data_IF_532790923272
#
_entry.id   IF_532790923272
#
_cell.length_a   1.000
_cell.length_b   1.000
_cell.length_c   1.000
_cell.angle_alpha   90.00
_cell.angle_beta   90.00
_cell.angle_gamma   90.00
#
_symmetry.space_group_name_H-M   'P 1'
#
loop_
_entity.id
_entity.type
_entity.pdbx_description
1 polymer ?
#
# COMPACT_ATOMS: atom_id res chain seq x y z
N UNK A 1 -1.36 -9.45 27.51
CA UNK A 1 -2.38 -9.98 26.58
C UNK A 1 -2.71 -9.30 25.62
N UNK A 2 -2.58 -8.27 24.90
CA UNK A 2 -2.98 -7.27 24.22
C UNK A 2 -2.29 -7.53 22.49
N UNK A 3 -0.70 -8.01 23.29
CA UNK A 3 0.03 -7.76 22.46
C UNK A 3 0.14 -9.54 21.18
N UNK A 4 -0.45 -10.22 22.06
CA UNK A 4 -0.42 -11.70 21.35
C UNK A 4 -1.29 -11.28 20.39
N UNK A 5 -2.55 -10.86 21.20
CA UNK A 5 -4.03 -10.59 19.77
C UNK A 5 -3.76 -9.70 18.61
N UNK A 6 -2.92 -8.74 18.76
CA UNK A 6 -2.42 -7.99 17.85
C UNK A 6 -1.19 -8.87 16.91
N UNK A 7 -0.46 -9.69 16.90
CA UNK A 7 0.31 -10.13 16.31
C UNK A 7 -0.52 -11.55 15.87
N UNK A 8 -1.51 -12.07 16.68
CA UNK A 8 -2.17 -12.68 15.96
C UNK A 8 -3.13 -12.06 14.55
N UNK A 9 -3.64 -11.26 14.79
CA UNK A 9 -4.34 -10.49 13.92
C UNK A 9 -3.65 -10.09 13.02
N UNK A 10 -2.02 -9.52 12.98
CA UNK A 10 -1.48 -9.16 11.76
C UNK A 10 -1.04 -10.51 11.00
N UNK A 11 -0.97 -11.92 11.66
CA UNK A 11 -0.80 -12.89 10.73
C UNK A 11 -1.76 -13.32 10.45
N UNK A 12 -2.95 -13.35 10.81
CA UNK A 12 -4.44 -13.34 9.99
C UNK A 12 -4.12 -12.33 8.26
N UNK A 13 -4.46 -11.10 9.07
CA UNK A 13 -4.38 -10.26 7.97
C UNK A 13 -3.12 -10.80 6.88
N UNK A 14 -1.79 -10.77 7.11
CA UNK A 14 -0.64 -11.55 6.31
C UNK A 14 -1.06 -12.83 5.92
N UNK A 15 -1.73 -13.58 6.29
CA UNK A 15 -2.24 -15.11 5.33
C UNK A 15 -3.16 -14.63 4.34
N UNK A 16 -4.05 -13.59 4.72
CA UNK A 16 -5.52 -13.49 3.87
C UNK A 16 -4.72 -12.45 2.77
N UNK A 17 -3.64 -11.87 3.10
CA UNK A 17 -2.83 -10.90 1.56
C UNK A 17 -2.50 -11.42 1.30
N UNK A 18 -1.79 -13.03 1.23
CA UNK A 18 -1.14 -13.97 0.20
C UNK A 18 -1.82 -14.53 -0.20
N UNK A 19 -2.90 -15.00 0.46
CA UNK A 19 -4.47 -15.85 -0.16
C UNK A 19 -4.92 -15.15 -0.92
N UNK A 20 -4.76 -13.74 -1.54
CA UNK A 20 -5.36 -13.27 -1.41
C UNK A 20 -7.38 -13.33 -1.13
N UNK A 21 -7.48 -13.62 -0.05
CA UNK A 21 -8.55 -13.58 0.85
C UNK A 21 -9.24 -12.49 0.85
N UNK A 22 -10.70 -12.19 1.29
CA UNK A 22 -11.68 -11.36 1.22
C UNK A 22 -11.82 -10.72 2.90
N UNK A 23 -11.35 -11.52 3.50
CA UNK A 23 -11.23 -11.52 5.26
C UNK A 23 -10.71 -9.99 5.56
N UNK A 24 -10.18 -9.31 4.95
CA UNK A 24 -8.95 -8.20 5.16
C UNK A 24 -10.13 -7.07 5.96
N UNK A 25 -10.95 -6.80 5.51
CA UNK A 25 -11.85 -5.64 5.94
C UNK A 25 -12.58 -6.13 7.56
N UNK A 26 -12.65 -7.17 7.81
CA UNK A 26 -13.42 -8.08 8.76
C UNK A 26 -12.31 -7.51 9.80
N UNK A 27 -10.93 -8.41 9.51
CA UNK A 27 -9.67 -7.85 10.22
C UNK A 27 -8.72 -6.50 10.34
N UNK A 28 -9.09 -5.79 9.90
CA UNK A 28 -8.72 -4.50 9.78
C UNK A 28 -9.59 -3.54 10.98
N UNK A 29 -10.91 -4.43 10.73
CA UNK A 29 -11.94 -3.43 11.49
C UNK A 29 -11.57 -4.22 13.10
N UNK A 30 -11.10 -5.56 13.44
CA UNK A 30 -10.98 -5.84 14.89
C UNK A 30 -8.92 -5.24 15.49
N UNK A 31 -8.21 -5.44 14.28
CA UNK A 31 -7.33 -4.97 14.36
C UNK A 31 -7.25 -3.44 15.08
N UNK A 32 -8.04 -2.28 14.34
CA UNK A 32 -8.36 -1.20 14.94
C UNK A 32 -8.71 -1.51 15.98
N UNK A 33 -9.83 -2.24 16.63
CA UNK A 33 -10.63 -1.74 17.84
C UNK A 33 -9.43 -2.48 18.76
N UNK A 34 -8.66 -3.52 18.67
CA UNK A 34 -7.50 -3.93 19.62
C UNK A 34 -6.27 -2.98 19.96
N UNK A 35 -6.32 -1.80 18.99
CA UNK A 35 -4.87 -0.57 18.95
C UNK A 35 -6.00 0.02 20.05
N UNK A 36 -7.03 0.31 19.66
CA UNK A 36 -7.37 1.49 20.54
C UNK A 36 -8.35 1.09 22.17
N UNK A 37 -8.36 -0.18 21.98
CA UNK A 37 -8.66 -0.63 23.67
C UNK A 37 -6.82 -0.64 24.46
N UNK A 38 -5.88 -0.82 23.38
CA UNK A 38 -4.75 -0.60 24.01
C UNK A 38 -3.94 0.77 24.24
N UNK A 39 -4.98 1.41 24.79
CA UNK A 39 -5.13 3.05 25.11
C UNK A 39 -4.26 3.72 24.53
N UNK A 40 -4.17 3.55 22.91
CA UNK A 40 -3.22 4.51 22.11
C UNK A 40 -1.51 4.29 22.55
N UNK A 41 -0.87 3.13 22.19
CA UNK A 41 0.58 2.95 22.22
C UNK A 41 1.38 2.72 22.68
N UNK A 42 0.91 3.36 24.18
CA UNK A 42 2.09 3.57 25.23
C UNK A 42 2.72 2.13 25.84
N UNK A 43 1.19 1.24 25.85
CA UNK A 43 1.49 -0.01 26.24
C UNK A 43 1.94 -0.81 25.47
N UNK A 44 1.34 -0.56 24.02
CA UNK A 44 2.04 -1.62 23.08
C UNK A 44 3.39 -1.46 22.28
N UNK A 45 4.19 -0.09 22.70
CA UNK A 45 5.26 -0.03 22.21
C UNK A 45 5.94 -0.44 23.58
N UNK A 46 5.70 -1.29 24.72
CA UNK A 46 6.99 -1.53 26.00
C UNK A 46 7.63 -2.60 25.52
N UNK A 47 8.90 -2.47 24.83
CA UNK A 47 10.14 -3.24 24.62
C UNK A 47 10.06 -3.32 23.07
N UNK A 48 11.04 -4.73 22.90
CA UNK A 48 11.33 -4.09 21.43
C UNK A 48 10.18 -4.91 20.85
N UNK A 49 9.80 -5.79 20.60
CA UNK A 49 8.28 -6.55 20.32
C UNK A 49 7.32 -6.10 20.19
N UNK A 50 6.87 -4.96 21.09
CA UNK A 50 6.36 -3.61 21.20
C UNK A 50 6.14 -3.39 19.60
N UNK A 51 7.20 -2.03 20.09
CA UNK A 51 7.46 -1.11 19.14
C UNK A 51 7.49 -2.47 17.41
N UNK A 52 7.95 -3.23 17.38
CA UNK A 52 7.86 -3.77 16.01
C UNK A 52 6.18 -4.38 15.82
N UNK A 53 5.55 -4.37 16.62
CA UNK A 53 4.36 -4.70 16.40
C UNK A 53 3.58 -3.74 16.47
N UNK A 54 3.81 -2.39 16.31
CA UNK A 54 2.97 -1.16 17.02
C UNK A 54 3.98 -0.63 15.31
N UNK A 55 4.78 -0.92 14.89
CA UNK A 55 5.11 -0.19 13.43
C UNK A 55 4.32 -1.51 12.90
N UNK A 56 4.60 -2.35 12.37
CA UNK A 56 3.49 -3.65 11.54
C UNK A 56 2.04 -2.90 11.18
N UNK A 57 1.72 -2.42 12.86
CA UNK A 57 0.53 -1.91 12.39
C UNK A 57 0.38 -0.91 11.61
N UNK A 58 1.25 0.46 11.92
CA UNK A 58 1.29 1.69 11.29
C UNK A 58 1.35 1.08 10.02
N UNK A 59 2.53 0.53 9.37
CA UNK A 59 2.60 0.06 8.01
C UNK A 59 1.15 -0.16 7.52
N UNK A 60 0.34 -1.56 7.59
CA UNK A 60 -0.36 -2.23 7.40
C UNK A 60 -1.92 -0.85 7.44
N UNK A 61 -2.13 -0.02 8.36
CA UNK A 61 -2.81 0.79 8.02
C UNK A 61 -2.79 1.63 7.41
N UNK A 62 -1.59 1.98 6.89
CA UNK A 62 -0.95 2.46 5.57
C UNK A 62 -1.52 2.23 4.28
N UNK A 63 -1.81 1.00 3.91
CA UNK A 63 -1.61 0.50 2.73
C UNK A 63 -3.06 0.36 2.60
N UNK A 64 -3.72 -0.10 3.83
CA UNK A 64 -4.99 -0.81 4.07
C UNK A 64 -5.96 0.54 3.78
N UNK A 65 -5.70 1.55 4.48
CA UNK A 65 -7.15 2.42 4.60
C UNK A 65 -7.51 3.26 3.20
N UNK A 66 -6.70 3.02 2.39
CA UNK A 66 -7.39 3.47 0.91
C UNK A 66 -8.98 2.21 0.28
N UNK A 67 -8.79 1.09 0.72
CA UNK A 67 -9.43 -0.24 0.51
C UNK A 67 -10.77 -0.17 1.75
N UNK A 68 -10.67 0.33 2.70
CA UNK A 68 -11.57 0.48 3.75
C UNK A 68 -12.44 1.90 3.56
N UNK A 69 -11.69 3.09 3.02
CA UNK A 69 -12.58 3.99 2.91
C UNK A 69 -11.87 4.90 1.92
N UNK A 70 -12.60 5.89 1.85
CA UNK A 70 -11.75 7.31 0.75
C UNK A 70 -10.95 8.06 2.14
N UNK A 71 -10.01 8.50 1.97
CA UNK A 71 -9.76 9.68 2.52
C UNK A 71 -10.44 10.93 2.73
N UNK A 72 -10.43 11.39 3.97
CA UNK A 72 -11.71 12.36 4.06
C UNK A 72 -10.19 13.80 4.62
N UNK A 73 -8.96 13.48 5.20
CA UNK A 73 -8.24 14.07 5.62
C UNK A 73 -6.99 13.54 5.44
N UNK A 74 -5.66 14.50 4.66
CA UNK A 74 -4.26 13.86 4.90
C UNK A 74 -3.46 13.24 6.25
N UNK A 75 -4.05 13.93 7.68
CA UNK A 75 -3.35 13.17 8.77
C UNK A 75 -3.28 11.70 9.26
N UNK A 76 -4.59 10.85 8.52
CA UNK A 76 -4.71 9.49 8.82
C UNK A 76 -3.19 8.77 7.61
N UNK A 77 -3.18 9.48 6.15
CA UNK A 77 -2.70 9.30 5.48
C UNK A 77 -0.84 9.54 5.81
N UNK A 78 -0.77 10.48 6.31
CA UNK A 78 0.46 10.62 6.47
C UNK A 78 1.43 10.31 8.22
N UNK A 79 0.09 9.81 8.80
CA UNK A 79 0.74 8.83 10.45
C UNK A 79 1.16 7.75 9.91
N UNK A 80 0.13 6.92 8.85
CA UNK A 80 0.59 5.79 8.63
C UNK A 80 2.03 5.75 7.61
N UNK A 81 2.08 6.49 6.98
CA UNK A 81 3.18 7.12 6.17
C UNK A 81 4.96 6.92 6.55
N UNK A 82 4.44 7.33 7.58
CA UNK A 82 6.10 7.79 9.04
C UNK A 82 6.15 6.20 9.19
N UNK A 83 5.56 5.42 9.63
CA UNK A 83 5.73 3.78 10.12
C UNK A 83 6.09 2.73 9.21
N UNK A 84 5.46 3.12 8.00
CA UNK A 84 6.26 2.77 6.95
C UNK A 84 7.40 2.88 6.36
N UNK A 85 7.83 4.48 6.34
CA UNK A 85 9.52 4.61 6.06
C UNK A 85 10.29 4.38 7.02
N UNK A 86 9.88 4.43 8.15
CA UNK A 86 10.94 4.23 9.22
C UNK A 86 11.16 2.52 9.05
N UNK A 87 10.37 1.65 8.43
CA UNK A 87 10.81 0.46 8.19
C UNK A 87 11.70 0.69 7.14
N UNK A 88 11.82 1.23 6.10
CA UNK A 88 13.02 1.19 4.93
C UNK A 88 13.97 1.64 5.29
N UNK A 89 14.29 2.84 6.40
CA UNK A 89 15.23 3.62 7.22
C UNK A 89 16.13 2.70 8.03
N UNK A 90 15.38 1.46 8.52
CA UNK A 90 15.52 0.88 9.46
C UNK A 90 16.46 -0.59 8.43
N UNK A 91 16.13 -0.87 7.16
CA UNK A 91 16.67 -1.45 6.46
C UNK A 91 17.84 -0.99 5.47
N UNK A 92 17.81 0.17 5.42
CA UNK A 92 18.92 1.43 4.93
C UNK A 92 19.99 1.26 6.12
N UNK A 93 19.88 1.52 6.95
CA UNK A 93 20.98 1.28 7.94
C UNK A 93 21.81 -0.51 8.41
N UNK A 94 20.56 -1.32 7.84
CA UNK A 94 21.27 -2.75 8.11
C UNK A 94 22.13 -2.75 6.46
N UNK A 95 21.65 -2.43 6.00
CA UNK A 95 22.22 -2.78 3.92
C UNK A 95 22.43 -1.58 3.19
N UNK A 96 23.64 -0.82 3.68
CA UNK A 96 23.93 0.40 3.01
C UNK A 96 24.15 0.11 1.63
N UNK A 97 24.54 -1.10 1.25
CA UNK A 97 25.22 -1.67 0.14
C UNK A 97 23.84 -1.51 -0.80
N UNK A 98 22.43 -1.61 -0.26
CA UNK A 98 21.30 -1.40 -1.12
C UNK A 98 20.64 -0.50 -0.76
N UNK A 99 21.59 0.89 -0.45
CA UNK A 99 20.84 2.50 -0.16
C UNK A 99 20.32 2.81 -1.61
N UNK A 100 21.12 2.83 -2.79
CA UNK A 100 19.98 3.60 -3.94
C UNK A 100 19.27 2.59 -4.51
N UNK A 101 18.87 1.69 -4.03
CA UNK A 101 17.82 1.20 -4.13
C UNK A 101 16.55 1.31 -3.64
N UNK A 102 17.20 1.29 -1.93
CA UNK A 102 16.07 1.51 -0.80
C UNK A 102 15.47 2.59 -1.20
N UNK A 103 16.03 4.06 -1.07
CA UNK A 103 15.95 5.42 -1.34
C UNK A 103 15.00 5.28 -2.48
N UNK A 104 15.23 5.24 -3.76
CA UNK A 104 14.31 4.72 -4.95
C UNK A 104 12.85 3.96 -4.55
N UNK A 105 12.80 2.88 -3.57
CA UNK A 105 11.62 2.52 -3.65
C UNK A 105 10.76 3.52 -2.56
N UNK A 106 11.52 3.87 -1.48
CA UNK A 106 10.79 5.18 -0.41
C UNK A 106 10.15 6.29 -1.65
N UNK A 107 11.19 6.85 -2.36
CA UNK A 107 10.27 7.96 -3.61
C UNK A 107 9.58 7.61 -3.92
N UNK A 108 9.12 5.70 -4.86
CA UNK A 108 8.36 5.38 -5.16
C UNK A 108 6.56 4.89 -4.56
N UNK A 109 7.00 4.87 -3.14
CA UNK A 109 5.52 4.56 -1.91
C UNK A 109 5.18 6.42 -1.76
N UNK A 110 6.33 7.13 -1.66
CA UNK A 110 5.95 8.66 -1.58
C UNK A 110 4.70 9.19 -2.44
N UNK A 111 5.35 8.78 -3.83
CA UNK A 111 4.51 9.42 -5.01
C UNK A 111 3.77 8.81 -5.43
N UNK A 112 3.66 7.60 -4.99
CA UNK A 112 2.23 6.65 -5.20
C UNK A 112 0.63 7.12 -4.13
N UNK A 113 1.57 7.79 -2.78
CA UNK A 113 0.97 8.33 -2.00
C UNK A 113 0.32 9.72 -2.37
N UNK A 114 1.22 10.48 -3.07
CA UNK A 114 0.79 11.88 -3.31
C UNK A 114 -0.16 11.66 -4.41
N UNK A 115 -0.41 10.52 -5.07
CA UNK A 115 -1.53 10.33 -5.95
C UNK A 115 -3.12 10.16 -5.68
N UNK A 116 -2.28 9.21 -4.49
CA UNK A 116 -3.80 8.84 -3.62
C UNK A 116 -4.39 9.84 -2.94
N UNK A 117 -3.27 10.73 -2.40
CA UNK A 117 -4.06 12.06 -1.45
C UNK A 117 -4.88 12.97 -2.29
N UNK A 118 -3.89 13.31 -3.61
CA UNK A 118 -4.30 14.27 -4.35
C UNK A 118 -5.87 13.98 -4.95
N UNK A 119 -6.05 12.83 -5.86
CA UNK A 119 -7.21 12.08 -6.08
C UNK A 119 -8.57 12.03 -5.17
N UNK A 120 -8.22 11.64 -3.71
CA UNK A 120 -8.95 11.60 -2.91
C UNK A 120 -9.42 12.77 -2.24
N UNK A 121 -8.29 14.08 -2.17
CA UNK A 121 -8.87 15.43 -1.44
C UNK A 121 -9.01 16.64 -2.03
N UNK A 122 -8.13 16.52 -3.42
CA UNK A 122 -8.19 17.98 -3.84
C UNK A 122 -8.61 17.89 -5.29
N UNK A 123 -9.15 17.13 -5.90
CA UNK A 123 -9.33 16.44 -6.89
C UNK A 123 -8.65 17.40 -8.06
N UNK A 124 -7.51 16.87 -8.11
CA UNK A 124 -6.42 17.62 -9.16
C UNK A 124 -7.36 17.78 -10.92
N UNK A 125 -6.67 18.99 -11.63
CA UNK A 125 -6.57 18.47 -13.32
C UNK A 125 -5.66 17.18 -13.43
N UNK A 126 -7.06 16.48 -14.59
CA UNK A 126 -6.10 15.74 -15.40
C UNK A 126 -4.88 15.44 -15.58
N UNK A 127 -4.28 16.89 -16.65
CA UNK A 127 -3.33 17.06 -16.86
C UNK A 127 -1.87 16.77 -15.63
N UNK A 128 -2.23 17.61 -14.50
CA UNK A 128 -0.97 17.49 -13.98
C UNK A 128 -1.33 16.11 -12.92
N UNK A 129 -2.19 15.20 -12.69
CA UNK A 129 -2.36 13.80 -12.21
C UNK A 129 -1.63 13.08 -13.15
N UNK A 130 -1.98 13.53 -14.64
CA UNK A 130 -0.96 12.67 -15.49
C UNK A 130 0.57 12.65 -15.14
N UNK A 131 0.86 14.35 -15.18
CA UNK A 131 2.36 14.63 -14.87
C UNK A 131 2.94 13.74 -13.40
N UNK A 132 2.18 13.40 -12.63
CA UNK A 132 2.59 12.55 -11.29
C UNK A 132 2.80 11.25 -11.78
N UNK A 133 2.01 10.51 -12.82
CA UNK A 133 2.50 8.82 -13.19
C UNK A 133 3.01 9.29 -14.03
N UNK A 134 3.90 9.87 -14.55
CA UNK A 134 4.70 10.05 -15.96
C UNK A 134 5.73 10.37 -14.90
N UNK A 135 6.44 11.02 -13.67
CA UNK A 135 7.19 11.34 -12.67
C UNK A 135 7.40 9.82 -11.97
N UNK A 136 6.44 9.37 -11.81
CA UNK A 136 6.29 7.52 -10.77
C UNK A 136 7.41 7.30 -11.87
N UNK A 137 6.77 6.93 -13.56
CA UNK A 137 7.18 6.10 -14.08
C UNK A 137 8.19 6.36 -14.59
N UNK A 138 9.18 7.56 -14.67
CA UNK A 138 10.69 7.92 -14.94
C UNK A 138 11.04 7.37 -13.37
N UNK A 139 10.68 7.36 -12.41
CA UNK A 139 11.43 7.01 -10.83
C UNK A 139 11.45 5.74 -11.03
N UNK A 140 10.63 5.01 -11.09
CA UNK A 140 10.42 3.41 -11.54
C UNK A 140 10.94 2.96 -12.25
N UNK A 141 11.35 3.53 -13.42
CA UNK A 141 12.42 2.93 -14.98
C UNK A 141 12.83 1.04 -15.13
N UNK A 142 13.67 1.18 -14.40
CA UNK A 142 13.39 -0.99 -14.92
C UNK A 142 14.01 -1.60 -13.66
N UNK A 143 13.50 -0.91 -12.61
CA UNK A 143 13.96 -1.59 -11.29
C UNK A 143 13.20 -2.93 -11.62
N UNK A 144 14.17 -3.97 -11.32
CA UNK A 144 14.07 -5.36 -11.19
C UNK A 144 13.01 -5.87 -10.08
N UNK A 145 11.78 -6.38 -10.35
CA UNK A 145 10.94 -6.60 -8.95
C UNK A 145 12.08 -7.61 -7.91
N UNK A 146 12.54 -8.51 -8.50
CA UNK A 146 13.80 -9.05 -7.53
C UNK A 146 14.74 -8.23 -6.82
N UNK A 147 14.91 -6.96 -6.96
CA UNK A 147 15.83 -5.90 -5.64
C UNK A 147 15.82 -6.39 -4.68
N UNK A 148 16.47 -6.17 -4.23
CA UNK A 148 15.85 -5.67 -2.56
C UNK A 148 14.94 -5.00 -1.94
N UNK A 149 13.89 -5.46 -1.86
CA UNK A 149 12.97 -4.79 -1.33
C UNK A 149 11.61 -4.72 -2.44
N UNK A 150 12.19 -5.16 -3.75
CA UNK A 150 11.11 -4.71 -5.03
C UNK A 150 9.73 -4.71 -4.93
N UNK A 151 9.45 -6.22 -3.81
CA UNK A 151 7.87 -7.35 -3.82
C UNK A 151 7.61 -5.60 -3.33
N UNK A 152 7.82 -4.25 -2.36
CA UNK A 152 7.25 -3.60 -1.68
C UNK A 152 6.08 -2.45 -2.43
N UNK A 153 6.33 -2.67 -3.71
CA UNK A 153 5.99 -1.94 -4.87
C UNK A 153 4.85 -2.62 -5.45
N UNK A 154 3.90 -3.79 -5.14
CA UNK A 154 3.03 -3.96 -5.50
C UNK A 154 1.39 -3.18 -5.21
N UNK A 155 1.70 -2.42 -3.56
CA UNK A 155 0.74 -1.16 -3.36
C UNK A 155 1.21 -0.19 -4.46
N UNK A 156 2.15 0.36 -4.62
CA UNK A 156 2.38 1.50 -5.75
C UNK A 156 2.37 1.45 -6.72
N UNK A 157 2.16 0.61 -7.24
CA UNK A 157 2.37 -0.16 -8.84
C UNK A 157 0.59 -0.14 -8.87
N UNK A 158 -0.47 -0.91 -7.96
CA UNK A 158 -1.96 -0.96 -8.11
C UNK A 158 -2.24 1.25 -7.58
N UNK A 159 -2.12 1.36 -7.01
CA UNK A 159 -2.37 3.40 -6.93
C UNK A 159 -2.40 3.93 -8.38
N UNK A 160 -1.02 3.57 -8.43
CA UNK A 160 -0.49 4.39 -9.71
C UNK A 160 -1.60 3.57 -10.94
N UNK A 161 -1.66 2.78 -10.92
CA UNK A 161 -2.53 2.28 -11.87
C UNK A 161 -3.81 2.32 -12.17
N UNK A 162 -4.39 2.46 -10.43
CA UNK A 162 -5.92 2.91 -10.98
C UNK A 162 -6.21 4.12 -10.84
N UNK A 163 -4.99 5.33 -11.26
CA UNK A 163 -5.22 6.74 -11.46
C UNK A 163 -4.76 6.34 -13.17
N UNK A 164 -4.10 5.70 -13.75
CA UNK A 164 -3.62 5.73 -14.55
C UNK A 164 -4.89 5.65 -16.13
N UNK A 165 -4.73 6.55 -16.83
CA UNK A 165 -5.45 6.75 -18.30
C UNK A 165 -4.94 6.27 -19.14
N UNK A 166 -3.66 6.43 -19.82
CA UNK A 166 -2.94 5.67 -20.89
C UNK A 166 -2.83 4.42 -20.40
N UNK A 167 -3.42 3.56 -22.23
CA UNK A 167 -2.98 1.90 -21.95
C UNK A 167 -1.33 1.49 -21.91
N UNK A 168 -0.81 2.22 -22.16
CA UNK A 168 0.62 2.17 -22.22
C UNK A 168 0.99 1.81 -20.64
N UNK A 169 0.52 3.02 -20.08
CA UNK A 169 0.89 3.22 -18.50
C UNK A 169 0.31 1.96 -17.85
N UNK A 170 -0.92 1.58 -18.06
CA UNK A 170 -1.92 0.19 -17.78
C UNK A 170 -1.16 -0.67 -18.03
N UNK A 171 -0.54 -1.01 -19.50
CA UNK A 171 0.47 -2.27 -19.46
C UNK A 171 1.46 -2.76 -18.81
N UNK A 172 2.39 -1.51 -18.57
CA UNK A 172 3.38 -1.35 -17.80
C UNK A 172 3.22 -2.00 -16.30
N UNK A 173 2.08 -1.32 -15.99
CA UNK A 173 2.13 -2.20 -14.12
C UNK A 173 1.24 -3.29 -14.22
N UNK A 174 0.11 -3.54 -15.00
CA UNK A 174 0.05 -4.79 -15.68
C UNK A 174 1.03 -6.16 -15.74
N UNK A 175 2.06 -5.70 -16.56
CA UNK A 175 3.45 -6.43 -16.64
C UNK A 175 4.24 -6.82 -15.05
N UNK A 176 4.38 -5.21 -14.33
CA UNK A 176 5.28 -5.54 -13.28
C UNK A 176 4.64 -6.14 -11.94
N UNK A 177 3.15 -6.78 -11.86
CA UNK A 177 1.80 -7.22 -11.07
C UNK A 177 2.49 -8.39 -11.32
N UNK A 178 2.48 -8.53 -12.88
CA UNK A 178 2.53 -10.38 -12.73
C UNK A 178 4.00 -10.87 -12.81
N UNK A 179 5.22 -9.79 -12.89
CA UNK A 179 6.35 -10.56 -12.67
C UNK A 179 6.76 -10.62 -10.62
N UNK A 180 5.97 -9.84 -10.41
CA UNK A 180 5.70 -9.81 -9.40
C UNK A 180 5.17 -11.02 -8.51
N UNK A 181 4.54 -11.49 -9.05
CA UNK A 181 3.45 -12.85 -8.83
C UNK A 181 4.49 -13.48 -8.82
N UNK A 182 5.45 -14.57 -9.83
CA UNK A 182 5.55 -14.83 -10.39
C UNK A 182 7.28 -14.75 -9.39
N UNK A 183 7.80 -13.54 -8.91
CA UNK A 183 8.73 -13.84 -7.62
C UNK A 183 8.01 -14.23 -6.45
N UNK A 184 7.30 -13.99 -5.99
CA UNK A 184 6.74 -14.16 -4.39
C UNK A 184 5.93 -14.84 -4.30
N UNK A 185 5.01 -15.51 -4.96
CA UNK A 185 3.49 -15.99 -5.49
C UNK A 185 2.48 -15.91 -4.45
N UNK A 186 2.67 -14.37 -4.27
CA UNK A 186 1.94 -14.09 -3.48
C UNK A 186 0.19 -13.24 -4.27
N UNK A 187 -0.97 -14.14 -4.41
CA UNK A 187 -1.94 -13.96 -5.12
C UNK A 187 -2.63 -12.65 -5.12
N UNK A 188 -2.29 -11.75 -4.28
CA UNK A 188 -2.92 -10.68 -4.34
C UNK A 188 -2.55 -9.66 -5.51
N UNK A 189 -1.42 -9.85 -5.97
CA UNK A 189 -0.95 -8.93 -7.21
C UNK A 189 -1.75 -9.54 -8.51
N UNK A 190 -2.65 -10.80 -8.68
CA UNK A 190 -3.24 -11.05 -9.51
C UNK A 190 -4.80 -10.86 -9.41
N UNK A 191 -5.18 -10.79 -7.94
CA UNK A 191 -6.29 -9.98 -7.48
C UNK A 191 -6.24 -8.67 -8.14
N UNK A 192 -5.36 -7.66 -8.22
CA UNK A 192 -5.00 -6.25 -7.62
C UNK A 192 -5.11 -6.35 -9.30
N UNK A 193 -5.35 -6.76 -10.39
CA UNK A 193 -5.10 -7.13 -11.74
C UNK A 193 -5.82 -6.69 -11.80
N UNK A 194 -6.92 -7.89 -11.62
CA UNK A 194 -8.77 -7.95 -11.81
C UNK A 194 -9.36 -6.69 -11.04
N UNK A 195 -9.34 -5.98 -10.15
CA UNK A 195 -9.92 -5.00 -9.51
C UNK A 195 -9.52 -3.63 -10.56
N UNK A 196 -8.27 -3.34 -10.80
CA UNK A 196 -7.76 -2.42 -11.91
C UNK A 196 -8.59 -2.51 -13.29
N UNK A 197 -8.48 -3.86 -13.77
CA UNK A 197 -8.94 -3.83 -15.11
C UNK A 197 -11.26 -3.01 -14.78
N UNK A 198 -11.49 -3.46 -13.73
CA UNK A 198 -12.81 -2.95 -12.99
C UNK A 198 -12.74 -1.02 -12.56
N UNK A 199 -11.84 -1.27 -12.27
CA UNK A 199 -11.67 0.04 -12.01
C UNK A 199 -11.29 1.23 -13.30
N UNK A 200 -10.90 0.61 -14.15
CA UNK A 200 -10.75 1.31 -15.63
C UNK A 200 -11.98 0.86 -16.37
N UNK A 201 -12.90 0.32 -15.94
CA UNK A 201 -14.20 0.21 -16.84
C UNK A 201 -15.37 1.15 -16.33
N UNK A 202 -15.17 2.01 -14.67
CA UNK A 202 -15.60 2.74 -14.16
C UNK A 202 -16.05 3.65 -14.90
N UNK A 203 -15.20 4.53 -15.78
CA UNK A 203 -15.69 5.36 -16.34
C UNK A 203 -15.05 6.83 -16.03
N UNK A 204 -15.29 8.01 -16.44
CA UNK A 204 -15.14 9.28 -16.12
C UNK A 204 -16.30 9.78 -14.88
N UNK A 205 -17.49 8.71 -14.73
CA UNK A 205 -18.48 9.53 -13.87
C UNK A 205 -18.12 9.13 -11.95
N UNK A 206 -17.03 8.69 -11.53
CA UNK A 206 -16.55 8.66 -10.56
C UNK A 206 -15.24 8.36 -10.54
N UNK A 207 -14.46 9.11 -9.14
CA UNK A 207 -13.03 8.75 -9.08
C UNK A 207 -12.87 7.13 -8.45
N UNK A 208 -11.88 6.58 -8.88
CA UNK A 208 -11.80 5.15 -8.42
C UNK A 208 -11.51 4.81 -6.79
N UNK A 209 -11.00 6.55 -6.05
CA UNK A 209 -10.72 6.19 -4.93
C UNK A 209 -12.29 6.30 -3.96
N UNK A 210 -12.88 6.49 -4.22
CA UNK A 210 -14.30 6.75 -3.69
C UNK A 210 -14.98 5.20 -3.93
N UNK A 211 -15.03 4.49 -5.46
CA UNK A 211 -15.21 3.36 -5.27
C UNK A 211 -14.51 1.98 -5.00
N UNK A 212 -13.14 2.23 -4.50
CA UNK A 212 -12.37 1.48 -4.06
C UNK A 212 -12.56 0.57 -3.06
N UNK A 213 -12.97 1.33 -2.12
CA UNK A 213 -13.38 0.48 -0.69
C UNK A 213 -14.60 -0.59 -1.19
N UNK A 214 -15.57 -0.12 -1.23
CA UNK A 214 -16.98 -1.42 -2.24
C UNK A 214 -16.29 -2.23 -3.00
N UNK A 215 -15.44 -2.23 -3.87
CA UNK A 215 -14.60 -2.88 -4.81
C UNK A 215 -14.01 -3.90 -4.14
N UNK A 216 -13.04 -3.62 -3.35
CA UNK A 216 -11.39 -4.06 -3.46
C UNK A 216 -12.23 -5.47 -2.50
N UNK A 217 -11.76 -6.68 -3.12
CA UNK A 217 -11.76 -7.98 -2.71
C UNK A 217 -10.84 -8.54 -1.98
N UNK A 218 -9.60 -7.97 -1.95
CA UNK A 218 -8.49 -8.08 -1.22
C UNK A 218 -7.73 -7.22 -1.10
N UNK A 219 -7.22 -6.95 0.04
CA UNK A 219 -5.86 -6.59 0.46
C UNK A 219 -5.05 -6.45 -0.72
N UNK A 220 -4.25 -5.53 -1.03
CA UNK A 220 -3.34 -5.30 -2.10
C UNK A 220 -1.64 -4.45 -0.89
N UNK A 221 -0.87 -4.84 -0.94
CA UNK A 221 0.55 -4.49 -0.01
C UNK A 221 1.77 -4.47 -0.75
#
# INVERSE_FOLDING_TARGET
MTATHIATILLLLTSDLIAAGSDFQILFGILKRLVDMSGNSKELRSGDTGSFLAQQVQKLCFYGEPFLREATDTELVTTGFSGAIESFHAQLQRNPEHSSVIIRLIGLIEQARDIYVHRALNDLPSDTMKSMVDRFLGTAGDIPVSSPGGHSLVWAYFIVAAESSDPHHRKFFIRKLRELWTGTGFANTLTAIVELRRIWTIGSGQRWTYVLPSMAQTFVM
#
